data_IF_586152158380
#
_entry.id   IF_586152158380
#
_cell.length_a   1.000
_cell.length_b   1.000
_cell.length_c   1.000
_cell.angle_alpha   90.00
_cell.angle_beta   90.00
_cell.angle_gamma   90.00
#
_symmetry.space_group_name_H-M   'P 1'
#
loop_
_entity.id
_entity.type
_entity.pdbx_description
1 polymer ?
#
# COMPACT_ATOMS: atom_id res chain seq x y z
N UNK A 1 -2.08 -40.11 19.31
CA UNK A 1 -2.93 -38.83 19.53
C UNK A 1 -2.09 -38.17 20.42
N UNK A 2 -1.96 -36.55 20.28
CA UNK A 2 -2.78 -35.47 19.62
C UNK A 2 -2.07 -34.59 18.93
N UNK A 3 -1.97 -34.72 17.47
CA UNK A 3 -2.44 -33.62 16.35
C UNK A 3 -2.01 -32.17 17.24
N UNK A 4 -1.03 -31.53 16.14
CA UNK A 4 -1.16 -31.09 14.99
C UNK A 4 -1.59 -29.35 14.67
N UNK A 5 -0.74 -28.32 14.78
CA UNK A 5 -1.30 -27.13 15.47
C UNK A 5 -0.57 -26.42 14.41
N UNK A 6 -1.11 -26.06 12.79
CA UNK A 6 -0.29 -25.37 11.80
C UNK A 6 0.22 -24.12 12.13
N UNK A 7 1.62 -24.11 12.14
CA UNK A 7 2.02 -22.67 11.79
C UNK A 7 1.37 -21.51 11.02
N UNK A 8 0.94 -20.26 11.63
CA UNK A 8 0.42 -19.37 11.12
C UNK A 8 1.72 -18.44 11.11
N UNK A 9 2.78 -18.57 9.93
CA UNK A 9 3.75 -17.30 10.23
C UNK A 9 2.83 -15.54 9.15
N UNK A 10 2.29 -15.05 10.40
CA UNK A 10 2.13 -13.64 10.01
C UNK A 10 3.07 -12.37 9.96
N UNK A 11 3.40 -12.18 8.63
CA UNK A 11 4.49 -10.94 8.27
C UNK A 11 3.75 -9.67 8.34
N UNK A 12 4.84 -8.86 9.21
CA UNK A 12 4.29 -7.57 8.81
C UNK A 12 3.61 -6.48 9.28
N UNK A 13 3.76 -5.59 10.09
CA UNK A 13 2.73 -4.17 10.48
C UNK A 13 3.26 -3.30 11.04
N UNK A 14 4.00 -2.24 10.17
CA UNK A 14 4.73 -1.22 11.15
C UNK A 14 4.15 -0.74 11.83
N UNK A 15 4.22 -0.41 13.35
CA UNK A 15 3.51 0.67 14.31
C UNK A 15 4.24 2.11 14.57
N UNK A 16 3.46 2.66 14.00
CA UNK A 16 3.52 4.09 14.83
C UNK A 16 3.45 4.14 16.30
N UNK A 17 4.50 3.64 17.47
CA UNK A 17 4.04 3.91 18.32
C UNK A 17 5.31 3.94 19.09
N UNK A 18 6.02 5.53 18.89
CA UNK A 18 6.68 6.23 20.06
C UNK A 18 5.64 6.61 21.29
N UNK A 19 6.25 5.95 22.29
CA UNK A 19 5.37 5.65 23.60
C UNK A 19 5.13 7.12 23.65
N UNK A 20 3.67 7.10 24.79
CA UNK A 20 3.35 8.33 25.90
C UNK A 20 3.88 8.20 26.70
N UNK A 21 5.05 9.01 27.46
CA UNK A 21 5.27 9.44 28.51
C UNK A 21 6.24 11.08 28.55
N UNK A 22 5.03 11.84 27.83
CA UNK A 22 5.58 13.50 28.26
C UNK A 22 4.31 14.04 27.59
N UNK A 23 3.03 13.84 28.18
CA UNK A 23 1.91 14.53 28.00
C UNK A 23 2.12 16.04 27.02
N UNK A 24 2.24 16.27 26.19
CA UNK A 24 1.82 17.00 24.67
C UNK A 24 1.46 16.63 23.96
N UNK A 25 0.51 15.51 23.22
CA UNK A 25 0.01 15.38 21.83
C UNK A 25 -0.33 16.62 21.21
N UNK A 26 0.88 17.40 20.29
CA UNK A 26 0.46 18.76 19.94
C UNK A 26 0.18 18.48 18.27
N UNK A 27 -1.17 18.11 18.41
CA UNK A 27 -2.04 18.02 17.33
C UNK A 27 -2.41 19.85 17.36
N UNK A 28 -2.35 20.19 15.68
CA UNK A 28 -2.65 21.97 15.28
C UNK A 28 -3.90 21.71 16.32
N UNK A 29 -4.05 23.21 16.96
CA UNK A 29 -5.00 23.37 18.07
C UNK A 29 -6.05 24.14 17.47
N UNK A 30 -6.80 23.54 17.05
CA UNK A 30 -8.36 24.11 16.79
C UNK A 30 -9.47 23.14 16.79
N UNK A 31 -9.82 22.42 17.54
CA UNK A 31 -11.25 21.63 17.76
C UNK A 31 -11.65 21.20 19.53
N UNK A 32 -12.48 22.19 19.93
CA UNK A 32 -13.13 22.05 20.98
C UNK A 32 -14.02 21.04 21.26
N UNK A 33 -13.64 20.17 21.96
CA UNK A 33 -14.35 18.79 22.73
C UNK A 33 -15.35 19.10 23.40
N UNK A 34 -16.54 18.53 22.72
CA UNK A 34 -18.06 18.72 24.23
C UNK A 34 -18.20 17.01 24.52
N UNK A 35 -17.95 17.18 25.82
CA UNK A 35 -18.15 15.93 26.32
C UNK A 35 -19.35 15.28 26.21
N UNK A 36 -18.86 14.01 25.71
CA UNK A 36 -20.25 13.01 25.16
C UNK A 36 -19.71 11.43 25.37
N UNK A 37 -20.44 10.94 26.87
CA UNK A 37 -19.92 9.41 27.02
C UNK A 37 -20.46 8.69 26.07
N UNK A 38 -19.53 8.44 24.98
CA UNK A 38 -19.58 7.64 24.06
C UNK A 38 -19.25 5.90 24.29
N UNK A 39 -20.05 5.12 24.24
CA UNK A 39 -19.68 3.71 24.07
C UNK A 39 -18.82 3.29 23.13
N UNK A 40 -17.66 3.43 23.06
CA UNK A 40 -16.67 2.70 22.41
C UNK A 40 -16.89 1.81 21.39
N UNK A 41 -17.31 1.59 19.88
CA UNK A 41 -17.47 1.29 18.75
C UNK A 41 -16.22 0.93 18.61
N UNK A 42 -15.58 -0.52 18.42
CA UNK A 42 -14.25 -0.23 17.84
C UNK A 42 -14.02 0.01 16.54
N UNK A 43 -13.73 1.02 15.47
CA UNK A 43 -13.64 1.25 14.73
C UNK A 43 -12.58 0.53 13.51
N UNK A 44 -12.87 -0.27 13.24
CA UNK A 44 -11.82 -1.44 12.58
C UNK A 44 -12.65 -1.62 11.32
N UNK A 45 -11.97 -2.17 10.13
CA UNK A 45 -13.08 -2.34 8.98
C UNK A 45 -12.20 -3.73 8.12
N UNK A 46 -12.67 -4.67 8.19
CA UNK A 46 -12.15 -6.04 7.10
C UNK A 46 -12.70 -6.08 5.87
N UNK A 47 -11.68 -6.70 4.71
CA UNK A 47 -11.85 -6.88 3.78
C UNK A 47 -11.19 -8.20 3.24
N UNK A 48 -11.83 -9.44 2.54
CA UNK A 48 -11.34 -9.97 2.22
C UNK A 48 -10.39 -9.95 0.68
N UNK A 49 -9.33 -10.62 0.84
CA UNK A 49 -8.55 -11.09 -0.15
C UNK A 49 -8.45 -11.91 -1.42
N UNK A 50 -8.83 -11.19 -2.13
CA UNK A 50 -8.79 -12.53 -3.51
C UNK A 50 -7.76 -13.01 -3.92
N UNK A 51 -7.11 -14.36 -3.92
CA UNK A 51 -5.97 -14.68 -4.82
C UNK A 51 -6.68 -15.44 -6.25
N UNK A 52 -5.56 -15.01 -6.79
CA UNK A 52 -5.50 -15.78 -8.38
C UNK A 52 -4.45 -16.42 -8.33
N UNK A 53 -3.93 -17.42 -9.10
CA UNK A 53 -3.12 -18.16 -10.01
C UNK A 53 -2.72 -17.85 -11.08
N UNK A 54 -1.45 -17.01 -11.48
CA UNK A 54 -1.20 -17.06 -13.11
C UNK A 54 -0.98 -18.38 -13.65
N UNK A 55 -1.47 -18.68 -15.01
CA UNK A 55 -1.56 -19.65 -15.73
C UNK A 55 -0.28 -19.68 -16.21
N UNK A 56 0.78 -20.66 -15.56
CA UNK A 56 1.75 -20.80 -16.12
C UNK A 56 1.76 -21.33 -17.37
N UNK A 57 2.44 -20.37 -18.45
CA UNK A 57 2.28 -20.85 -20.29
C UNK A 57 3.51 -22.12 -20.26
N UNK A 58 2.91 -22.88 -20.32
CA UNK A 58 4.57 -23.94 -19.87
C UNK A 58 5.36 -24.25 -21.00
N UNK A 59 6.56 -23.78 -20.32
CA UNK A 59 7.78 -24.77 -21.07
C UNK A 59 8.23 -26.24 -20.34
N UNK A 60 7.92 -26.65 -20.87
CA UNK A 60 8.75 -28.59 -20.41
C UNK A 60 9.88 -28.62 -20.59
N UNK A 61 10.17 -28.63 -19.41
CA UNK A 61 11.86 -29.12 -19.27
C UNK A 61 12.00 -30.14 -17.79
N UNK A 62 11.76 -31.39 -18.03
CA UNK A 62 11.56 -32.49 -17.11
C UNK A 62 13.35 -32.70 -16.59
N UNK A 63 13.66 -32.60 -15.22
CA UNK A 63 14.57 -33.02 -14.86
C UNK A 63 14.18 -33.34 -13.47
N UNK A 64 14.74 -34.44 -12.97
CA UNK A 64 14.62 -35.48 -11.54
C UNK A 64 15.39 -34.99 -10.68
N UNK A 65 15.28 -34.45 -9.38
CA UNK A 65 15.92 -34.73 -8.10
C UNK A 65 17.22 -34.55 -8.10
N UNK A 66 17.36 -33.53 -6.84
CA UNK A 66 17.95 -33.74 -6.02
C UNK A 66 18.29 -32.75 -4.60
N UNK A 67 18.07 -33.17 -3.23
CA UNK A 67 17.36 -32.43 -2.78
C UNK A 67 18.89 -31.57 -2.49
N UNK A 68 18.97 -29.87 -2.54
CA UNK A 68 19.79 -28.78 -2.15
C UNK A 68 19.01 -28.00 -1.59
N UNK A 69 18.99 -27.66 -0.53
CA UNK A 69 19.23 -26.22 -0.09
C UNK A 69 19.34 -25.44 -0.46
N UNK A 70 18.89 -24.65 -1.36
CA UNK A 70 18.75 -23.21 -2.11
C UNK A 70 17.81 -22.54 -2.10
N UNK A 71 18.17 -22.09 -1.20
CA UNK A 71 16.63 -20.57 -0.89
C UNK A 71 16.93 -19.44 -2.34
N UNK A 72 16.56 -20.12 -3.63
CA UNK A 72 16.53 -19.89 -4.64
C UNK A 72 15.25 -19.15 -4.60
N UNK A 73 14.91 -17.18 -5.28
CA UNK A 73 14.07 -17.49 -5.66
C UNK A 73 13.58 -17.63 -6.62
N UNK A 74 12.79 -18.53 -6.74
CA UNK A 74 12.35 -19.89 -8.12
C UNK A 74 10.92 -20.35 -7.81
N UNK A 75 10.36 -20.25 -8.41
CA UNK A 75 8.97 -20.23 -8.89
C UNK A 75 8.01 -20.74 -8.16
N UNK A 76 7.74 -20.13 -6.68
CA UNK A 76 6.44 -20.11 -6.11
C UNK A 76 5.19 -19.47 -7.01
N UNK A 77 4.42 -20.59 -7.57
CA UNK A 77 3.07 -20.11 -8.25
C UNK A 77 2.25 -19.17 -7.86
N UNK A 78 3.02 -17.94 -8.81
CA UNK A 78 2.38 -16.77 -8.86
C UNK A 78 1.01 -16.68 -8.14
N UNK A 79 0.64 -16.19 -7.12
CA UNK A 79 -0.37 -15.97 -6.69
C UNK A 79 -0.61 -14.37 -6.15
N UNK A 80 -1.63 -13.90 -7.00
CA UNK A 80 -2.43 -12.28 -6.77
C UNK A 80 -2.94 -11.94 -6.17
N UNK A 81 -2.59 -11.43 -4.72
CA UNK A 81 -3.16 -11.06 -3.61
C UNK A 81 -4.04 -9.45 -3.92
N UNK A 82 -5.62 -9.75 -3.98
CA UNK A 82 -5.87 -8.37 -4.67
C UNK A 82 -7.40 -8.36 -3.34
N UNK A 83 -6.98 -7.03 -3.24
CA UNK A 83 -8.79 -6.24 -3.00
C UNK A 83 -9.20 -5.23 -3.78
N UNK A 84 -10.90 -5.29 -3.54
CA UNK A 84 -11.37 -4.29 -4.13
C UNK A 84 -11.19 -3.29 -3.12
N UNK A 85 -10.58 -2.43 -4.44
CA UNK A 85 -10.75 -0.75 -3.89
C UNK A 85 -11.76 0.06 -5.11
N UNK A 86 -12.62 1.06 -4.91
CA UNK A 86 -13.59 1.95 -5.28
C UNK A 86 -12.83 3.12 -5.81
N UNK A 87 -12.43 3.65 -7.03
CA UNK A 87 -12.32 4.81 -7.07
C UNK A 87 -12.96 5.70 -8.29
N UNK A 88 -13.54 6.79 -7.66
CA UNK A 88 -14.80 7.31 -8.15
C UNK A 88 -16.23 6.29 -8.07
N UNK A 89 -16.46 6.35 -9.35
CA UNK A 89 -17.99 5.00 -9.30
C UNK A 89 -17.70 3.86 -10.24
N UNK A 90 -16.06 3.39 -9.59
CA UNK A 90 -16.14 2.15 -10.62
C UNK A 90 -15.21 1.57 -9.15
N UNK A 91 -15.34 0.18 -9.41
CA UNK A 91 -15.12 -0.77 -8.68
C UNK A 91 -13.09 -1.57 -9.40
N UNK A 92 -12.17 -1.40 -8.71
CA UNK A 92 -11.10 -2.18 -9.58
C UNK A 92 -10.58 -3.30 -7.87
N UNK A 93 -10.16 -4.80 -8.66
CA UNK A 93 -9.22 -5.34 -8.11
C UNK A 93 -7.76 -4.78 -8.27
N UNK A 94 -7.24 -4.73 -7.12
CA UNK A 94 -5.92 -4.16 -7.19
C UNK A 94 -5.00 -4.60 -6.21
N UNK A 95 -3.47 -5.23 -7.03
CA UNK A 95 -2.99 -6.28 -6.39
C UNK A 95 -2.01 -5.60 -4.97
N UNK A 96 -2.17 -5.76 -3.55
CA UNK A 96 -1.31 -5.31 -2.56
C UNK A 96 0.32 -5.29 -2.66
N UNK A 97 0.68 -4.26 -2.01
CA UNK A 97 2.02 -4.33 -2.28
C UNK A 97 2.75 -3.47 -1.29
N UNK A 98 3.55 -4.30 -0.63
CA UNK A 98 3.87 -3.70 0.96
C UNK A 98 5.54 -3.01 0.19
N UNK A 99 5.93 -3.45 -0.93
CA UNK A 99 7.52 -2.96 -1.59
C UNK A 99 6.97 -1.69 -2.03
N UNK A 100 5.73 -0.91 -2.35
CA UNK A 100 5.44 0.43 -2.99
C UNK A 100 4.29 1.19 -2.23
N UNK A 101 4.66 2.22 -2.67
CA UNK A 101 3.58 3.11 -1.31
C UNK A 101 2.15 3.81 -2.59
N UNK A 102 2.33 3.73 -3.56
CA UNK A 102 1.51 4.61 -4.65
C UNK A 102 0.12 3.88 -4.97
N UNK A 103 -0.88 4.20 -5.21
CA UNK A 103 -2.19 3.82 -5.24
C UNK A 103 -2.30 3.92 -7.17
N UNK A 104 -2.09 2.91 -8.16
CA UNK A 104 -2.34 3.33 -9.58
C UNK A 104 -3.24 1.80 -9.96
N UNK A 105 -4.13 2.46 -11.02
CA UNK A 105 -4.96 1.80 -11.87
C UNK A 105 -4.65 2.31 -13.37
N UNK A 106 -4.97 1.09 -14.24
CA UNK A 106 -5.08 0.86 -15.33
C UNK A 106 -5.95 1.77 -16.22
N UNK A 107 -5.79 2.86 -17.42
CA UNK A 107 -6.65 3.81 -17.58
C UNK A 107 -7.45 2.56 -18.89
N UNK A 108 -8.72 3.09 -19.87
CA UNK A 108 -9.06 2.72 -20.78
C UNK A 108 -8.04 2.83 -22.10
N UNK A 109 -7.07 3.92 -22.19
CA UNK A 109 -6.14 3.93 -22.71
C UNK A 109 -5.28 2.90 -23.07
N UNK A 110 -4.63 2.37 -21.81
CA UNK A 110 -3.60 1.28 -21.54
C UNK A 110 -3.98 0.04 -22.45
N UNK A 111 -3.52 0.23 -23.92
CA UNK A 111 -3.87 -1.00 -24.72
C UNK A 111 -2.71 -1.80 -25.61
N UNK A 112 -1.81 -1.48 -25.12
CA UNK A 112 -0.09 -2.15 -25.67
C UNK A 112 0.25 -2.82 -24.23
N UNK A 113 1.50 -3.43 -24.98
CA UNK A 113 2.44 -4.03 -23.64
C UNK A 113 1.85 -5.30 -22.98
N UNK A 114 1.45 -4.91 -21.55
CA UNK A 114 1.21 -5.89 -20.67
C UNK A 114 -0.10 -5.70 -20.16
N UNK A 115 -1.03 -4.88 -20.88
CA UNK A 115 -1.93 -3.95 -20.59
C UNK A 115 -3.36 -4.97 -22.26
N UNK A 116 -2.01 -5.27 -23.36
CA UNK A 116 -3.15 -6.05 -24.55
C UNK A 116 -3.62 -7.29 -23.89
N UNK A 117 -4.76 -7.42 -24.64
CA UNK A 117 -5.76 -8.42 -23.99
C UNK A 117 -6.56 -8.54 -22.70
N UNK A 118 -5.72 -7.58 -21.86
CA UNK A 118 -6.15 -7.75 -19.95
C UNK A 118 -7.18 -7.57 -20.33
N UNK A 119 -7.87 -8.13 -19.41
CA UNK A 119 -9.69 -8.19 -18.64
C UNK A 119 -9.43 -7.63 -17.29
N UNK A 120 -9.34 -6.25 -17.08
CA UNK A 120 -9.32 -5.83 -15.77
C UNK A 120 -10.55 -4.30 -15.99
N UNK A 121 -10.96 -4.13 -14.92
CA UNK A 121 -11.47 -2.82 -15.04
C UNK A 121 -10.82 -1.82 -15.55
N UNK A 122 -10.97 -0.68 -16.12
CA UNK A 122 -10.40 0.30 -16.08
C UNK A 122 -10.80 1.81 -16.37
N UNK A 123 -10.46 2.85 -15.76
CA UNK A 123 -10.22 4.00 -15.11
C UNK A 123 -10.64 4.81 -16.34
N UNK A 124 -11.63 6.08 -16.57
CA UNK A 124 -11.88 6.42 -18.18
C UNK A 124 -10.61 7.92 -17.98
N UNK A 125 -9.88 7.43 -18.80
CA UNK A 125 -8.61 8.34 -19.02
C UNK A 125 -9.41 9.90 -18.88
N UNK A 126 -10.31 9.76 -20.02
CA UNK A 126 -11.49 11.29 -20.20
C UNK A 126 -12.15 11.93 -18.44
N UNK A 127 -12.18 11.36 -17.51
CA UNK A 127 -11.92 11.60 -16.08
C UNK A 127 -10.83 12.27 -15.30
N UNK A 128 -9.72 12.69 -16.48
CA UNK A 128 -8.47 13.20 -15.42
C UNK A 128 -8.60 14.41 -16.72
N UNK A 129 -8.10 15.64 -15.88
CA UNK A 129 -7.94 17.07 -16.38
C UNK A 129 -6.49 16.73 -16.82
N UNK A 130 -6.91 17.65 -18.10
CA UNK A 130 -5.67 18.24 -19.00
C UNK A 130 -4.81 19.09 -18.02
N UNK A 131 -3.65 18.38 -18.06
CA UNK A 131 -2.36 19.78 -17.41
C UNK A 131 -2.81 19.07 -15.90
N UNK A 132 -3.06 17.83 -15.87
CA UNK A 132 -2.53 17.72 -14.35
C UNK A 132 -0.63 17.12 -14.17
N UNK A 133 -0.54 16.63 -12.98
CA UNK A 133 0.85 15.79 -13.34
C UNK A 133 1.07 14.37 -13.38
N UNK A 134 1.79 14.30 -14.19
CA UNK A 134 2.06 12.77 -14.70
C UNK A 134 3.04 11.92 -13.72
N UNK A 135 2.91 11.00 -13.67
CA UNK A 135 4.32 10.04 -12.91
C UNK A 135 4.85 9.08 -13.38
N UNK A 136 5.92 8.38 -12.93
CA UNK A 136 6.75 7.49 -13.68
C UNK A 136 7.41 6.30 -13.01
N UNK A 137 6.79 5.27 -12.47
CA UNK A 137 7.14 4.23 -11.39
C UNK A 137 7.92 3.70 -12.10
N UNK A 138 8.82 2.65 -11.26
CA UNK A 138 9.81 1.91 -11.23
C UNK A 138 9.69 0.88 -10.22
N UNK A 139 9.87 -0.63 -10.76
CA UNK A 139 9.59 -1.60 -9.66
C UNK A 139 11.14 -2.78 -9.99
N UNK A 140 11.38 -2.68 -8.67
CA UNK A 140 12.24 -3.83 -9.00
C UNK A 140 14.02 -3.10 -9.41
N UNK A 141 14.65 -4.19 -9.02
CA UNK A 141 16.68 -3.89 -8.80
C UNK A 141 17.09 -4.20 -10.61
N UNK A 142 17.43 -2.97 -11.21
CA UNK A 142 18.71 -2.89 -12.29
C UNK A 142 18.64 -3.65 -13.53
N UNK A 143 17.69 -4.76 -14.01
CA UNK A 143 17.73 -5.69 -14.93
C UNK A 143 17.11 -6.16 -15.41
N UNK A 144 15.22 -5.70 -15.13
CA UNK A 144 14.41 -6.15 -16.02
C UNK A 144 13.20 -5.16 -15.41
N UNK A 145 13.50 -3.85 -14.64
CA UNK A 145 12.69 -3.18 -13.92
C UNK A 145 11.20 -2.96 -14.71
N UNK A 146 10.60 -3.33 -13.64
CA UNK A 146 8.74 -3.62 -14.11
C UNK A 146 8.66 -2.12 -14.23
N UNK A 147 7.76 -1.07 -15.10
CA UNK A 147 7.38 0.34 -14.49
C UNK A 147 5.43 0.39 -15.01
N UNK A 148 5.00 1.33 -14.55
CA UNK A 148 3.88 1.99 -14.75
C UNK A 148 4.13 3.24 -14.98
N UNK A 149 3.59 3.92 -15.89
CA UNK A 149 3.44 5.50 -16.39
C UNK A 149 2.31 5.69 -16.48
N UNK A 150 1.90 6.92 -16.39
CA UNK A 150 0.67 7.82 -16.63
C UNK A 150 0.44 8.80 -15.67
N UNK A 151 -0.83 9.68 -16.28
CA UNK A 151 -1.63 10.93 -15.67
C UNK A 151 -1.63 10.70 -14.11
N UNK A 152 -2.05 11.52 -13.01
CA UNK A 152 -2.17 11.58 -12.10
C UNK A 152 -3.75 11.83 -11.77
N UNK A 153 -4.84 11.05 -11.66
CA UNK A 153 -5.92 11.35 -11.25
C UNK A 153 -6.08 11.85 -9.90
N UNK A 154 -7.09 12.58 -9.62
CA UNK A 154 -7.72 12.81 -8.46
C UNK A 154 -9.04 12.59 -8.06
N UNK A 155 -9.45 11.55 -7.33
CA UNK A 155 -11.18 11.18 -7.08
C UNK A 155 -10.82 11.03 -5.60
N UNK A 156 -12.36 10.38 -5.23
CA UNK A 156 -12.96 9.82 -4.11
C UNK A 156 -12.18 8.13 -3.88
N UNK A 157 -11.63 7.76 -3.33
CA UNK A 157 -11.12 6.51 -3.30
C UNK A 157 -11.56 6.06 -1.79
N UNK A 158 -12.28 4.80 -1.76
CA UNK A 158 -12.97 4.26 -0.87
C UNK A 158 -12.40 2.52 -0.51
N UNK A 159 -12.06 2.41 0.53
CA UNK A 159 -11.24 0.69 0.69
C UNK A 159 -12.18 0.54 2.48
N UNK A 160 -12.71 -0.74 2.37
CA UNK A 160 -12.82 -0.45 3.61
C UNK A 160 -14.64 -0.19 3.57
N UNK A 161 -15.35 0.20 2.75
CA UNK A 161 -15.86 1.72 3.80
C UNK A 161 -15.46 2.63 3.88
N UNK A 162 -14.23 2.92 4.14
CA UNK A 162 -13.48 4.44 4.10
C UNK A 162 -13.31 4.90 3.07
N UNK A 163 -13.82 6.01 3.13
CA UNK A 163 -13.20 7.14 1.52
C UNK A 163 -12.45 8.32 1.98
N UNK A 164 -11.98 8.37 0.88
CA UNK A 164 -11.10 9.64 1.12
C UNK A 164 -11.54 10.47 -0.24
N UNK A 165 -11.54 11.49 0.06
CA UNK A 165 -11.86 12.74 -1.10
C UNK A 165 -10.47 12.87 -1.48
N UNK A 166 -10.35 13.37 -2.91
CA UNK A 166 -9.17 14.36 -3.74
C UNK A 166 -8.51 12.90 -3.10
N UNK A 167 -7.99 11.92 -3.46
CA UNK A 167 -7.02 10.66 -3.71
C UNK A 167 -6.19 11.28 -4.84
N UNK A 168 -5.21 11.34 -4.44
CA UNK A 168 -3.90 11.24 -5.38
C UNK A 168 -3.98 9.95 -6.23
N UNK A 169 -4.21 9.12 -7.80
CA UNK A 169 -3.64 8.33 -7.97
C UNK A 169 -3.08 8.09 -9.04
N UNK A 170 -1.99 7.25 -10.01
CA UNK A 170 -2.12 7.14 -10.81
C UNK A 170 -2.87 6.20 -11.58
N UNK A 171 -3.24 7.22 -12.90
CA UNK A 171 -3.86 6.64 -13.85
C UNK A 171 -2.98 6.42 -14.78
N UNK A 172 -2.72 5.16 -15.19
CA UNK A 172 -1.80 4.20 -16.01
C UNK A 172 -2.36 3.63 -17.26
N UNK A 173 -1.16 4.32 -18.45
CA UNK A 173 -1.74 4.52 -19.75
C UNK A 173 -0.97 3.38 -20.33
N UNK A 174 0.64 3.20 -19.67
CA UNK A 174 1.28 2.38 -20.35
C UNK A 174 2.26 1.51 -19.02
N UNK A 175 2.79 0.07 -19.51
CA UNK A 175 2.89 -0.47 -18.11
C UNK A 175 3.50 -1.83 -18.73
N UNK A 176 5.17 -2.25 -18.63
CA UNK A 176 4.86 -3.64 -18.48
C UNK A 176 4.93 -4.83 -17.38
N UNK A 177 4.28 -3.91 -16.06
CA UNK A 177 3.56 -4.90 -15.27
C UNK A 177 2.96 -6.56 -15.59
N UNK A 178 3.01 -7.21 -15.59
CA UNK A 178 2.54 -8.31 -15.91
C UNK A 178 1.08 -8.56 -14.67
N UNK A 179 1.34 -8.36 -13.61
CA UNK A 179 0.20 -8.34 -13.34
C UNK A 179 -1.46 -8.04 -13.58
N UNK A 180 -1.48 -7.27 -14.40
CA UNK A 180 -2.76 -6.35 -15.45
C UNK A 180 -3.17 -7.62 -16.11
N UNK A 181 -2.28 -9.07 -16.64
CA UNK A 181 -2.50 -10.14 -17.39
C UNK A 181 -3.74 -10.56 -16.62
N UNK A 182 -3.23 -10.94 -15.46
CA UNK A 182 -4.04 -11.55 -14.37
C UNK A 182 -4.99 -11.14 -13.80
N UNK A 183 -5.57 -9.88 -14.40
CA UNK A 183 -6.90 -9.13 -14.25
C UNK A 183 -7.26 -8.50 -12.49
N UNK A 184 -5.82 -8.22 -12.27
CA UNK A 184 -5.28 -7.15 -11.30
C UNK A 184 -5.52 -5.91 -12.02
N UNK A 185 -6.38 -4.79 -11.74
CA UNK A 185 -6.64 -3.26 -12.47
C UNK A 185 -5.85 -2.38 -12.25
N UNK A 186 -4.70 -2.75 -11.39
CA UNK A 186 -3.33 -2.49 -10.49
C UNK A 186 -2.55 -2.30 -9.48
N UNK A 187 -2.12 -1.64 -8.92
CA UNK A 187 -1.54 -1.86 -7.28
C UNK A 187 -2.06 -1.16 -6.19
N UNK A 188 -2.39 -1.31 -5.07
CA UNK A 188 -2.18 -0.74 -4.17
C UNK A 188 -1.04 -1.11 -3.20
N UNK A 189 -0.67 0.26 -3.30
CA UNK A 189 0.95 0.03 -2.73
C UNK A 189 0.86 0.38 -0.92
N UNK A 190 1.44 -0.33 -0.09
CA UNK A 190 1.16 -0.14 1.55
C UNK A 190 2.60 0.42 2.44
N UNK A 191 3.58 0.67 1.69
CA UNK A 191 4.83 1.25 2.12
C UNK A 191 4.16 2.71 2.63
N UNK A 192 5.42 3.32 2.89
CA UNK A 192 5.67 4.45 3.62
C UNK A 192 5.78 5.20 2.49
N UNK A 193 4.95 6.85 2.86
CA UNK A 193 4.67 7.82 2.13
C UNK A 193 6.13 8.45 1.47
N UNK A 194 7.32 8.33 2.04
CA UNK A 194 8.28 8.82 1.81
C UNK A 194 9.10 8.21 0.71
N UNK A 195 7.97 6.98 -0.26
CA UNK A 195 8.49 6.05 -1.71
C UNK A 195 7.42 6.38 -2.22
N UNK A 196 6.47 7.29 -2.13
CA UNK A 196 5.56 7.63 -3.21
C UNK A 196 5.61 8.55 -4.29
N UNK A 197 5.49 7.99 -5.67
CA UNK A 197 6.06 8.75 -7.11
C UNK A 197 5.00 10.02 -7.35
N UNK A 198 3.55 9.50 -6.70
CA UNK A 198 2.37 10.36 -6.57
C UNK A 198 2.01 11.35 -6.01
N UNK A 199 2.85 11.52 -4.40
CA UNK A 199 3.07 12.25 -4.13
C UNK A 199 3.65 13.27 -4.38
N UNK A 200 5.18 12.96 -4.68
CA UNK A 200 6.05 13.56 -5.35
C UNK A 200 5.96 14.37 -6.46
N UNK A 201 4.99 13.69 -7.34
CA UNK A 201 4.53 14.26 -8.71
C UNK A 201 3.45 15.31 -8.62
N UNK A 202 2.30 15.62 -7.80
CA UNK A 202 1.40 16.39 -7.06
C UNK A 202 2.08 17.72 -6.64
N UNK A 203 2.38 17.35 -6.02
CA UNK A 203 3.19 18.43 -4.77
C UNK A 203 3.94 19.44 -5.71
N UNK A 204 5.16 18.56 -6.32
CA UNK A 204 6.20 19.10 -6.97
C UNK A 204 5.63 20.09 -8.23
N UNK A 205 4.38 20.11 -8.82
CA UNK A 205 4.06 20.70 -9.69
C UNK A 205 3.32 21.66 -9.13
N UNK A 206 1.95 21.81 -7.78
CA UNK A 206 1.41 22.08 -7.55
C UNK A 206 2.13 23.68 -6.66
N UNK A 207 3.39 23.06 -6.20
CA UNK A 207 3.96 24.31 -5.08
C UNK A 207 5.38 23.70 -4.58
N UNK A 208 6.06 23.21 -5.82
CA UNK A 208 7.51 23.17 -6.03
C UNK A 208 7.98 21.65 -5.12
N UNK A 209 9.66 21.41 -4.83
CA UNK A 209 9.85 20.56 -4.64
C UNK A 209 9.72 20.12 -2.70
N UNK A 210 9.43 19.00 -2.77
CA UNK A 210 9.69 18.68 -1.31
C UNK A 210 10.89 18.98 -0.24
N UNK A 211 11.04 19.64 -0.37
CA UNK A 211 12.69 19.97 0.54
C UNK A 211 12.75 20.10 2.30
N UNK A 212 11.23 19.97 3.04
CA UNK A 212 11.35 19.88 4.02
C UNK A 212 10.56 18.92 4.39
N UNK A 213 10.69 18.55 5.84
CA UNK A 213 10.05 17.41 6.53
C UNK A 213 8.52 18.06 6.99
N UNK A 214 8.40 19.30 7.17
CA UNK A 214 7.44 19.70 7.62
C UNK A 214 6.61 19.71 5.95
N UNK A 215 7.06 20.18 5.12
CA UNK A 215 6.04 19.96 3.57
C UNK A 215 5.82 18.60 3.44
N UNK A 216 6.58 17.65 4.13
CA UNK A 216 6.34 16.80 3.38
C UNK A 216 5.37 15.78 4.26
N UNK A 217 5.25 16.11 5.81
CA UNK A 217 4.54 15.45 6.53
C UNK A 217 3.22 16.52 6.17
N UNK A 218 2.83 17.82 5.71
CA UNK A 218 1.62 17.94 5.46
C UNK A 218 1.54 17.98 3.97
N UNK A 219 2.19 17.40 3.11
CA UNK A 219 1.80 17.12 2.34
C UNK A 219 1.14 15.55 1.85
N UNK A 220 1.46 14.85 3.09
CA UNK A 220 1.46 13.44 2.60
C UNK A 220 -0.29 13.61 3.15
N UNK A 221 -0.48 14.50 4.41
CA UNK A 221 -1.87 14.46 4.71
C UNK A 221 -2.83 15.02 3.75
N UNK A 222 -2.50 15.48 2.33
CA UNK A 222 -3.44 16.63 1.40
C UNK A 222 -3.26 15.50 -0.27
N UNK A 223 -1.83 15.01 0.09
CA UNK A 223 -1.87 14.41 -0.94
C UNK A 223 -1.22 13.02 -1.46
N UNK A 224 -0.75 12.53 -0.03
CA UNK A 224 -0.01 11.41 0.10
C UNK A 224 -0.73 9.77 -0.19
N UNK A 225 0.08 8.92 -0.14
CA UNK A 225 -0.93 7.45 -0.04
C UNK A 225 -2.20 7.31 0.11
N UNK A 226 -3.12 6.55 0.23
CA UNK A 226 -4.54 6.36 0.51
C UNK A 226 -4.23 6.28 1.81
N UNK A 227 -3.71 4.79 2.41
CA UNK A 227 -4.02 4.35 3.67
C UNK A 227 -3.12 5.36 4.73
N UNK A 228 -2.03 5.99 4.60
CA UNK A 228 -1.27 6.72 5.26
C UNK A 228 -2.62 8.13 5.71
N UNK A 229 -3.19 8.73 4.61
CA UNK A 229 -4.29 9.59 4.59
C UNK A 229 -5.51 9.14 5.30
N UNK A 230 -5.94 8.13 5.36
CA UNK A 230 -6.93 7.43 6.22
C UNK A 230 -6.60 7.50 7.27
N UNK A 231 -5.17 6.93 7.98
CA UNK A 231 -4.89 6.98 9.39
C UNK A 231 -4.69 8.46 9.82
N UNK A 232 -4.09 9.46 9.13
CA UNK A 232 -3.93 10.77 9.36
C UNK A 232 -5.30 11.49 10.25
N UNK A 233 -5.92 10.75 8.99
CA UNK A 233 -7.98 11.67 9.35
C UNK A 233 -8.36 11.29 10.24
N UNK A 234 -8.01 9.85 11.41
CA UNK A 234 -8.28 9.59 12.38
C UNK A 234 -9.49 8.72 12.34
N UNK A 235 -9.81 8.30 10.88
CA UNK A 235 -10.81 7.14 10.83
C UNK A 235 -10.57 6.08 11.27
N UNK A 236 -9.67 5.61 11.62
CA UNK A 236 -8.92 4.33 11.87
C UNK A 236 -9.01 4.95 13.74
N UNK A 237 -9.51 3.73 14.10
CA UNK A 237 -9.12 3.48 15.65
C UNK A 237 -7.48 3.35 16.38
N UNK A 238 -6.82 2.53 15.62
CA UNK A 238 -5.55 2.50 15.71
C UNK A 238 -4.83 2.57 14.25
N UNK A 239 -3.69 3.01 14.13
CA UNK A 239 -2.89 3.23 13.15
C UNK A 239 -2.21 2.26 12.33
N UNK A 240 -3.08 1.17 11.91
CA UNK A 240 -2.27 -0.08 11.68
C UNK A 240 -3.56 -1.06 10.26
N UNK A 241 -2.51 -1.03 9.78
CA UNK A 241 -3.61 -2.51 8.82
C UNK A 241 -2.84 -3.93 9.21
N UNK A 242 -3.27 -4.85 8.93
CA UNK A 242 -3.05 -6.65 9.02
C UNK A 242 -3.33 -7.07 8.09
N UNK A 243 -2.48 -8.02 7.35
CA UNK A 243 -2.81 -8.85 6.30
C UNK A 243 -2.40 -10.32 6.98
N UNK A 244 -4.08 -11.03 6.25
CA UNK A 244 -3.83 -12.38 7.15
C UNK A 244 -3.85 -12.87 5.23
N UNK A 245 -2.99 -13.87 4.98
CA UNK A 245 -3.03 -14.83 3.91
C UNK A 245 -3.36 -16.23 4.07
N UNK A 246 -4.19 -16.53 3.22
CA UNK A 246 -4.88 -18.32 3.23
C UNK A 246 -3.35 -18.74 2.10
N UNK A 247 -3.53 -19.99 2.84
CA UNK A 247 -1.59 -20.44 1.88
C UNK A 247 -2.16 -21.92 1.87
N UNK A 248 -3.42 -22.38 1.83
CA UNK A 248 -3.95 -23.90 2.34
C UNK A 248 -4.60 -23.58 0.51
N UNK A 249 -4.36 -25.11 -0.15
CA UNK A 249 -4.91 -25.31 -2.16
C UNK A 249 -6.17 -25.60 -1.78
N UNK A 250 -6.90 -26.31 -0.47
CA UNK A 250 -7.99 -27.69 -0.23
C UNK A 250 -8.47 -27.08 1.34
N UNK A 251 -9.34 -25.56 1.26
CA UNK A 251 -9.80 -25.62 2.31
C UNK A 251 -11.17 -24.67 1.97
N UNK A 252 -12.11 -25.08 2.81
CA UNK A 252 -13.47 -24.30 1.83
C UNK A 252 -13.83 -23.57 3.16
N UNK A 253 -13.18 -22.89 3.60
CA UNK A 253 -13.63 -22.12 5.20
C UNK A 253 -12.97 -20.89 5.70
N UNK A 254 -11.77 -20.61 4.72
CA UNK A 254 -11.05 -19.19 5.13
C UNK A 254 -10.48 -18.14 4.20
N UNK A 255 -11.05 -17.24 4.03
CA UNK A 255 -10.58 -16.12 2.45
C UNK A 255 -9.66 -15.57 3.54
N UNK A 256 -8.62 -14.98 3.06
CA UNK A 256 -7.42 -13.34 3.40
C UNK A 256 -8.00 -12.49 3.51
N UNK A 257 -7.45 -11.87 4.35
CA UNK A 257 -7.86 -10.74 5.03
C UNK A 257 -7.05 -9.32 4.99
N UNK A 258 -7.37 -8.44 4.55
CA UNK A 258 -6.71 -6.96 4.72
C UNK A 258 -8.00 -6.71 6.12
N UNK A 259 -6.90 -6.23 7.41
CA UNK A 259 -7.82 -5.68 8.11
C UNK A 259 -7.48 -3.92 8.71
N UNK A 260 -8.38 -3.13 8.63
CA UNK A 260 -7.85 -1.66 8.87
C UNK A 260 -8.23 -1.17 10.40
N UNK A 261 -7.38 -0.66 11.03
CA UNK A 261 -7.70 0.05 12.36
C UNK A 261 -7.96 -0.58 13.79
N UNK A 262 -7.65 -2.21 13.61
CA UNK A 262 -7.41 -2.81 14.54
C UNK A 262 -6.58 -4.25 14.26
N UNK A 263 -6.68 -5.65 15.51
CA UNK A 263 -5.73 -6.52 15.49
C UNK A 263 -7.42 -7.54 14.45
N UNK A 264 -7.10 -8.56 13.93
CA UNK A 264 -8.17 -9.61 13.43
C UNK A 264 -8.80 -10.07 14.59
N UNK A 265 -9.59 -10.81 14.16
CA UNK A 265 -10.65 -11.05 15.40
C UNK A 265 -9.74 -12.06 16.36
N UNK A 266 -9.99 -12.72 17.63
CA UNK A 266 -9.19 -13.92 18.19
C UNK A 266 -7.56 -13.93 18.25
N UNK A 267 -7.28 -12.45 17.27
CA UNK A 267 -5.51 -12.38 17.70
C UNK A 267 -5.42 -10.90 18.67
N UNK A 268 -4.46 -11.30 19.66
CA UNK A 268 -4.05 -9.90 20.45
C UNK A 268 -2.89 -10.29 20.67
N UNK A 269 -2.07 -8.76 21.33
CA UNK A 269 -0.81 -8.04 21.60
C UNK A 269 0.15 -9.96 22.58
N UNK A 270 -0.49 -10.34 23.24
CA UNK A 270 0.43 -11.32 23.24
C UNK A 270 0.40 -12.83 22.71
N UNK A 271 -0.08 -12.55 21.53
CA UNK A 271 0.48 -13.95 20.58
C UNK A 271 0.94 -12.76 18.91
N UNK A 272 1.62 -11.69 19.28
CA UNK A 272 2.51 -11.29 18.72
C UNK A 272 3.80 -10.71 19.05
N UNK A 273 4.79 -10.92 18.23
CA UNK A 273 6.28 -10.28 18.58
C UNK A 273 6.41 -9.08 17.54
N UNK A 274 6.26 -8.25 18.24
CA UNK A 274 6.85 -6.71 18.05
C UNK A 274 8.29 -6.61 17.22
N UNK A 275 8.59 -6.09 16.21
CA UNK A 275 10.12 -5.66 16.01
C UNK A 275 10.42 -4.38 15.11
N UNK A 276 10.58 -3.29 15.75
CA UNK A 276 10.56 -1.87 15.00
C UNK A 276 11.47 -1.63 14.03
N UNK A 277 10.50 -1.07 12.86
CA UNK A 277 11.04 -0.55 11.82
C UNK A 277 12.09 0.13 11.85
N UNK A 278 13.09 0.19 11.40
CA UNK A 278 14.72 0.48 11.44
C UNK A 278 14.64 2.20 11.04
N UNK A 279 14.93 3.35 11.59
CA UNK A 279 14.64 4.74 11.00
C UNK A 279 16.24 4.78 10.62
N UNK A 280 16.29 5.85 10.02
CA UNK A 280 17.66 6.10 9.06
C UNK A 280 17.63 7.54 9.59
N UNK A 281 19.12 7.72 10.24
CA UNK A 281 19.37 9.23 10.39
C UNK A 281 19.80 9.94 8.91
N UNK A 282 20.03 11.45 8.91
CA UNK A 282 20.23 12.02 7.83
C UNK A 282 21.61 11.38 7.35
N UNK A 283 22.70 11.40 8.08
CA UNK A 283 23.80 10.94 8.03
C UNK A 283 23.73 9.40 6.55
N UNK A 284 22.51 8.67 7.02
CA UNK A 284 21.85 7.35 6.14
C UNK A 284 21.83 8.07 5.16
N UNK A 285 20.81 8.82 4.93
CA UNK A 285 20.00 9.51 4.25
C UNK A 285 18.68 9.06 3.93
N UNK A 286 18.22 9.19 6.09
CA UNK A 286 16.98 9.72 6.57
C UNK A 286 16.50 11.32 6.14
N UNK A 287 15.56 11.08 6.34
CA UNK A 287 14.96 12.97 6.42
C UNK A 287 15.19 13.96 7.74
N UNK A 288 15.35 15.15 7.16
CA UNK A 288 15.72 15.92 8.80
C UNK A 288 14.81 15.87 9.72
N UNK A 289 14.93 16.30 10.62
CA UNK A 289 13.10 15.98 11.72
C UNK A 289 12.58 17.20 11.51
N UNK A 290 11.54 17.38 11.94
CA UNK A 290 10.63 18.77 11.31
C UNK A 290 11.12 19.34 12.91
N UNK A 291 10.18 20.40 12.31
CA UNK A 291 10.65 22.25 12.95
C UNK A 291 10.27 21.89 14.23
N UNK A 292 9.06 20.73 14.47
CA UNK A 292 7.93 20.94 15.81
C UNK A 292 8.94 20.11 16.59
N UNK A 293 9.48 18.77 15.72
CA UNK A 293 9.85 17.40 16.79
C UNK A 293 11.34 17.39 16.43
N UNK A 294 12.27 17.93 17.16
CA UNK A 294 13.77 17.80 16.82
C UNK A 294 14.76 17.34 16.71
N UNK A 295 14.08 16.19 17.85
CA UNK A 295 14.64 14.90 17.87
C UNK A 295 13.73 13.65 17.24
N UNK A 296 13.52 13.62 16.43
CA UNK A 296 12.98 12.34 15.77
C UNK A 296 13.45 11.90 14.50
N UNK A 297 13.74 10.73 14.45
CA UNK A 297 14.23 9.99 13.28
C UNK A 297 13.24 9.43 12.05
N UNK A 298 13.30 9.75 11.18
CA UNK A 298 12.65 9.14 9.50
C UNK A 298 13.11 7.85 9.20
N UNK A 299 11.90 7.14 8.25
CA UNK A 299 12.47 6.55 7.45
C UNK A 299 13.12 7.05 6.18
N UNK A 300 14.40 6.34 5.27
CA UNK A 300 14.56 6.77 3.81
C UNK A 300 13.61 6.78 2.99
N UNK A 301 13.93 8.13 2.67
CA UNK A 301 13.56 8.62 1.21
C UNK A 301 13.91 7.89 0.18
N UNK A 302 13.60 6.81 -0.54
CA UNK A 302 14.80 6.37 -1.84
C UNK A 302 14.86 7.48 -3.14
N UNK A 303 14.15 8.53 -2.94
CA UNK A 303 14.25 9.22 -4.18
C UNK A 303 15.50 10.32 -4.43
N UNK A 304 16.20 10.13 -4.00
CA UNK A 304 17.39 11.10 -4.12
C UNK A 304 18.88 10.34 -4.97
N UNK A 305 18.79 9.25 -5.29
CA UNK A 305 19.73 8.18 -5.56
C UNK A 305 19.21 8.08 -7.21
N UNK A 306 19.59 9.14 -8.08
CA UNK A 306 18.97 8.85 -9.12
C UNK A 306 19.91 10.38 -9.92
#
# INVERSE_FOLDING_TARGET
>A
MVTGIPFACIFHIALLHLWSNSGVAALPHGLRSTEGTSRRTDVGYDIPIMTKKARSTGSRNRRRGNASGSVGLGNNVDLLYTVPIEVGNNVFAVNLDTGSSDLWVVSDTCRRGACSGARTARYPQSSVPSGGANVNMTYGDSTTGTFASGAVGLDTATIAGVSMNQQAFGVVNDTSNFLVQFEAAGIFGLSFPAASRVQQAVVTRNSGPIDTTDKFIESTYTSGPLLPRIAMSGALELPMFTVQFQRNTIDVGGEGLLTLGKLPDGVDNSSLTWVPVRPYSVAEGGMDPPSWAPNEVYLVRQSLKS
#
